data_IF_922235848676
#
_entry.id   IF_922235848676
#
_cell.length_a   1.000
_cell.length_b   1.000
_cell.length_c   1.000
_cell.angle_alpha   90.00
_cell.angle_beta   90.00
_cell.angle_gamma   90.00
#
_symmetry.space_group_name_H-M   'P 1'
#
loop_
_entity.id
_entity.type
_entity.pdbx_description
1 polymer ?
#
# COMPACT_ATOMS: atom_id res chain seq x y z
N UNK A 1 7.08 -4.58 12.25
CA UNK A 1 8.27 -4.41 12.44
C UNK A 1 9.17 -3.17 11.24
N UNK A 2 9.07 -3.58 9.76
CA UNK A 2 10.02 -3.41 8.81
C UNK A 2 9.43 -1.53 8.66
N UNK A 3 9.07 -1.08 9.38
CA UNK A 3 8.37 0.46 9.26
C UNK A 3 9.09 1.02 10.44
N UNK A 4 8.56 0.32 11.46
CA UNK A 4 9.61 0.85 12.86
C UNK A 4 11.31 0.96 12.66
N UNK A 5 11.91 -0.16 12.05
CA UNK A 5 13.49 -0.31 11.63
C UNK A 5 13.41 0.99 10.41
N UNK A 6 13.03 1.27 9.69
CA UNK A 6 13.13 2.18 8.89
C UNK A 6 13.35 3.35 9.79
N UNK A 7 12.42 4.06 10.31
CA UNK A 7 12.24 4.90 10.67
C UNK A 7 13.40 5.10 11.80
N UNK A 8 14.47 3.85 12.18
CA UNK A 8 15.10 3.71 13.47
C UNK A 8 16.57 4.59 11.90
N UNK A 9 16.22 3.54 11.46
CA UNK A 9 17.70 3.93 9.91
C UNK A 9 17.69 4.97 9.81
N UNK A 10 16.49 5.89 9.25
CA UNK A 10 16.50 7.34 8.55
C UNK A 10 16.92 8.38 10.01
N UNK A 11 16.23 7.89 11.43
CA UNK A 11 16.70 8.64 12.29
C UNK A 11 18.67 8.39 12.72
N UNK A 12 19.11 7.30 12.95
CA UNK A 12 20.49 7.25 13.14
C UNK A 12 21.82 7.47 12.21
N UNK A 13 20.89 6.72 10.98
CA UNK A 13 22.05 7.23 9.29
C UNK A 13 22.03 8.61 8.65
N UNK A 14 20.45 9.38 8.74
CA UNK A 14 20.09 10.46 7.71
C UNK A 14 19.96 11.70 8.94
N UNK A 15 19.92 11.44 10.03
CA UNK A 15 20.01 12.15 11.37
C UNK A 15 18.22 13.08 10.71
N UNK A 16 17.57 12.36 10.56
CA UNK A 16 16.22 13.00 10.30
C UNK A 16 15.72 13.82 11.28
N UNK A 17 14.94 14.91 11.28
CA UNK A 17 14.05 15.58 12.58
C UNK A 17 12.85 14.87 12.66
N UNK A 18 12.40 14.79 13.52
CA UNK A 18 11.08 14.39 14.57
C UNK A 18 10.36 14.33 13.40
N UNK A 19 9.76 15.59 12.75
CA UNK A 19 8.72 15.71 12.00
C UNK A 19 8.57 14.99 11.05
N UNK A 20 10.28 14.87 10.32
CA UNK A 20 9.97 13.84 9.01
C UNK A 20 10.17 12.42 9.26
N UNK A 21 10.20 11.76 10.64
CA UNK A 21 9.96 10.87 10.66
C UNK A 21 8.27 10.25 10.84
N UNK A 22 7.85 10.87 11.73
CA UNK A 22 6.43 11.01 11.92
C UNK A 22 5.63 11.03 10.24
N UNK A 23 6.29 12.15 9.39
CA UNK A 23 5.63 11.58 7.86
C UNK A 23 6.16 10.19 7.52
N UNK A 24 7.25 10.03 7.20
CA UNK A 24 7.75 8.68 6.79
C UNK A 24 6.88 7.61 7.27
N UNK A 25 6.85 7.50 9.00
CA UNK A 25 5.80 6.55 9.91
C UNK A 25 4.06 6.03 9.19
N UNK A 26 3.77 7.86 9.02
CA UNK A 26 2.64 7.94 8.66
C UNK A 26 2.45 7.37 7.52
N UNK A 27 2.88 8.15 6.24
CA UNK A 27 2.68 7.51 5.03
C UNK A 27 2.86 6.21 5.00
N UNK A 28 3.77 5.24 5.57
CA UNK A 28 4.19 4.19 5.15
C UNK A 28 3.43 2.68 6.36
N UNK A 29 2.74 3.67 7.77
CA UNK A 29 1.69 2.71 7.83
C UNK A 29 0.22 3.00 6.82
N UNK A 30 -0.17 3.80 6.12
CA UNK A 30 -0.87 3.94 4.77
C UNK A 30 -0.99 2.81 3.94
N UNK A 31 -0.05 3.34 3.26
CA UNK A 31 0.59 2.05 2.19
C UNK A 31 0.48 0.38 3.09
N UNK A 32 0.94 0.00 4.06
CA UNK A 32 0.33 -0.90 4.68
C UNK A 32 -1.12 -1.28 4.59
N UNK A 33 -1.60 -0.56 5.03
CA UNK A 33 -3.16 -0.73 5.78
C UNK A 33 -3.89 -1.06 4.22
N UNK A 34 -3.68 -0.81 2.68
CA UNK A 34 -3.95 -0.62 1.70
C UNK A 34 -3.66 -1.91 0.79
N UNK A 35 -2.14 -2.27 1.16
CA UNK A 35 -1.42 -3.50 0.41
C UNK A 35 -2.51 -4.64 1.04
N UNK A 36 -3.00 -4.26 2.53
CA UNK A 36 -3.73 -5.71 3.48
C UNK A 36 -5.29 -5.38 2.78
N UNK A 37 -5.65 -4.31 2.65
CA UNK A 37 -7.31 -4.34 2.16
C UNK A 37 -7.29 -4.62 0.66
N UNK A 38 -5.89 -3.97 -0.14
CA UNK A 38 -6.44 -5.01 -1.66
C UNK A 38 -6.19 -6.39 -1.43
N UNK A 39 -5.32 -6.79 -0.96
CA UNK A 39 -5.22 -8.74 -1.02
C UNK A 39 -7.05 -8.96 -0.04
N UNK A 40 -7.62 -8.66 0.68
CA UNK A 40 -8.95 -8.52 0.98
C UNK A 40 -10.02 -8.95 0.24
N UNK A 41 -9.82 -7.49 -0.61
CA UNK A 41 -10.76 -7.32 -1.63
C UNK A 41 -11.13 -8.53 -2.61
N UNK A 42 -9.36 -8.91 -3.03
CA UNK A 42 -9.58 -10.09 -4.03
C UNK A 42 -9.68 -10.89 -3.49
N UNK A 43 -9.76 -11.73 -2.16
CA UNK A 43 -10.29 -12.81 -1.71
C UNK A 43 -11.55 -12.94 -1.29
N UNK A 44 -12.09 -11.41 -1.52
CA UNK A 44 -14.01 -11.38 -1.24
C UNK A 44 -14.36 -11.64 -2.52
N UNK A 45 -13.36 -11.38 -3.68
CA UNK A 45 -14.49 -11.38 -5.04
C UNK A 45 -14.08 -12.79 -5.37
N UNK A 46 -12.74 -13.47 -5.31
CA UNK A 46 -12.67 -14.88 -5.74
C UNK A 46 -12.48 -15.87 -4.17
N UNK A 47 -13.92 -16.27 -3.91
CA UNK A 47 -13.74 -16.83 -2.50
C UNK A 47 -13.41 -18.33 -2.86
N UNK A 48 -12.24 -18.87 -2.50
CA UNK A 48 -12.57 -20.52 -2.90
C UNK A 48 -13.03 -21.57 -1.94
N UNK A 49 -13.81 -21.83 -2.66
CA UNK A 49 -14.71 -22.70 -2.02
C UNK A 49 -14.87 -24.19 -2.27
N UNK A 50 -14.20 -24.80 -3.46
CA UNK A 50 -13.87 -25.73 -3.51
C UNK A 50 -12.29 -26.31 -3.23
N UNK A 51 -11.96 -26.66 -1.71
CA UNK A 51 -10.98 -27.15 -1.58
C UNK A 51 -11.29 -28.32 -0.62
N UNK A 52 -10.47 -29.59 -1.83
CA UNK A 52 -10.51 -30.89 -1.51
C UNK A 52 -9.67 -31.17 -0.07
N UNK A 53 -8.46 -30.46 0.29
CA UNK A 53 -6.94 -30.34 0.55
C UNK A 53 -7.03 -29.26 1.63
N UNK A 54 -6.78 -28.96 2.81
CA UNK A 54 -6.77 -27.76 3.74
C UNK A 54 -5.07 -27.13 3.02
N UNK A 55 -4.38 -27.88 2.60
CA UNK A 55 -3.11 -27.54 1.91
C UNK A 55 -3.04 -26.57 0.84
N UNK A 56 -4.15 -27.12 0.30
CA UNK A 56 -4.22 -26.28 -1.01
C UNK A 56 -5.06 -24.72 -1.31
N UNK A 57 -5.94 -24.73 -0.09
CA UNK A 57 -6.32 -23.66 -0.10
C UNK A 57 -5.37 -22.19 0.67
N UNK A 58 -4.23 -22.74 1.10
CA UNK A 58 -3.23 -21.63 1.94
C UNK A 58 -2.18 -21.11 1.21
N UNK A 59 -1.16 -22.48 0.20
CA UNK A 59 -0.23 -22.55 -0.60
C UNK A 59 -0.44 -22.21 -2.02
N UNK A 60 -1.42 -22.02 -2.54
CA UNK A 60 -1.61 -21.77 -4.28
C UNK A 60 -2.93 -21.41 -4.43
N UNK A 61 -2.79 -19.90 -3.58
CA UNK A 61 -4.02 -19.54 -3.81
C UNK A 61 -3.39 -18.49 -4.92
N UNK A 62 -4.06 -18.44 -6.01
CA UNK A 62 -3.99 -17.40 -7.11
C UNK A 62 -3.94 -15.94 -7.23
N UNK A 63 -5.27 -16.09 -6.04
CA UNK A 63 -5.86 -14.46 -5.65
C UNK A 63 -4.25 -13.34 -4.71
N UNK A 64 -3.40 -14.53 -4.13
CA UNK A 64 -2.13 -13.31 -3.60
C UNK A 64 -1.26 -13.11 -4.68
N UNK A 65 -1.11 -14.19 -5.93
CA UNK A 65 -0.12 -13.59 -6.94
C UNK A 65 -1.10 -12.42 -7.62
N UNK A 66 -2.23 -12.31 -7.71
CA UNK A 66 -2.87 -11.30 -8.13
C UNK A 66 -2.75 -9.75 -7.31
N UNK A 67 -2.81 -10.05 -6.33
CA UNK A 67 -2.78 -9.21 -5.18
C UNK A 67 -1.44 -8.52 -5.28
N UNK A 68 -0.55 -9.25 -5.14
CA UNK A 68 1.56 -8.66 -5.54
C UNK A 68 0.99 -8.21 -6.71
N UNK A 69 0.70 -8.74 -8.12
CA UNK A 69 0.95 -8.29 -9.33
C UNK A 69 -0.17 -6.91 -9.24
N UNK A 70 -1.12 -6.54 -8.94
CA UNK A 70 -1.58 -5.28 -8.37
C UNK A 70 -0.86 -4.32 -7.45
N UNK A 71 -0.25 -4.72 -6.43
CA UNK A 71 0.28 -4.02 -5.66
C UNK A 71 1.61 -3.41 -6.78
N UNK A 72 2.30 -4.38 -7.28
CA UNK A 72 3.31 -3.77 -8.17
C UNK A 72 3.30 -2.85 -9.29
N UNK A 73 1.77 -2.91 -9.77
CA UNK A 73 1.42 -2.02 -11.18
C UNK A 73 1.30 -0.57 -10.15
N UNK A 74 0.47 -0.91 -9.34
CA UNK A 74 0.34 0.64 -8.05
C UNK A 74 1.46 1.14 -7.96
N UNK A 75 2.51 0.54 -7.69
CA UNK A 75 3.92 1.07 -7.20
C UNK A 75 4.91 1.49 -8.20
N UNK A 76 4.31 1.06 -8.88
CA UNK A 76 4.83 1.53 -10.73
C UNK A 76 4.35 2.80 -11.02
N UNK A 77 2.92 2.75 -11.17
CA UNK A 77 2.27 4.06 -10.95
C UNK A 77 2.46 5.30 -10.38
N UNK A 78 3.12 4.87 -8.84
CA UNK A 78 3.58 6.02 -7.98
C UNK A 78 4.70 6.94 -8.29
N UNK A 79 5.63 5.79 -8.79
CA UNK A 79 6.71 5.80 -8.80
C UNK A 79 7.20 6.98 -10.34
N UNK A 80 6.32 6.25 -10.91
CA UNK A 80 6.27 7.23 -12.73
C UNK A 80 5.40 8.75 -12.32
N UNK A 81 4.51 8.83 -11.58
CA UNK A 81 4.25 9.97 -10.76
C UNK A 81 5.26 10.92 -10.08
N UNK A 82 6.16 10.04 -9.11
CA UNK A 82 6.97 10.93 -7.65
C UNK A 82 7.36 11.90 -9.47
N UNK A 83 8.24 10.80 -9.99
CA UNK A 83 9.79 10.85 -11.09
C UNK A 83 8.77 12.25 -12.01
N UNK A 84 8.07 12.20 -12.36
CA UNK A 84 6.97 13.25 -12.98
C UNK A 84 6.95 14.48 -12.36
N UNK A 85 6.91 14.40 -10.93
CA UNK A 85 6.83 15.75 -10.35
C UNK A 85 8.15 16.56 -9.93
N UNK A 86 9.30 15.36 -9.54
CA UNK A 86 10.66 16.00 -9.34
C UNK A 86 11.25 16.60 -10.65
N UNK A 87 11.00 15.96 -11.42
CA UNK A 87 11.43 16.83 -13.11
C UNK A 87 10.49 17.53 -13.07
N UNK A 88 9.46 17.79 -12.75
CA UNK A 88 8.83 19.28 -12.87
C UNK A 88 9.16 20.47 -11.91
N UNK A 89 9.86 20.23 -10.58
CA UNK A 89 10.71 20.95 -10.18
C UNK A 89 9.79 21.30 -9.09
N UNK A 90 8.24 20.86 -8.59
CA UNK A 90 7.62 20.49 -7.56
C UNK A 90 8.31 20.39 -6.38
N UNK A 91 8.05 21.30 -5.38
CA UNK A 91 8.15 21.35 -4.07
C UNK A 91 7.96 19.94 -3.20
N UNK A 92 9.03 19.51 -2.43
CA UNK A 92 8.57 18.14 -1.46
C UNK A 92 7.21 18.28 -0.97
N UNK A 93 7.14 19.03 0.06
CA UNK A 93 5.37 19.69 0.58
C UNK A 93 4.74 18.82 -0.63
N UNK A 94 4.73 19.77 -1.77
CA UNK A 94 3.94 19.01 -3.02
C UNK A 94 3.06 17.70 -2.94
N UNK A 95 4.95 17.45 -3.19
CA UNK A 95 4.93 15.02 -3.56
C UNK A 95 4.37 14.70 -2.37
N UNK A 96 4.54 15.05 -0.74
CA UNK A 96 3.88 14.57 0.17
C UNK A 96 2.77 14.46 0.51
N UNK A 97 1.93 15.84 -0.21
CA UNK A 97 0.37 15.75 -0.06
C UNK A 97 -0.20 15.05 -0.91
N UNK A 98 0.45 15.30 -2.49
CA UNK A 98 -0.33 14.09 -3.59
C UNK A 98 -0.40 12.32 -2.75
N UNK A 99 0.55 12.58 -2.50
CA UNK A 99 1.07 11.00 -1.90
C UNK A 99 0.25 10.88 -0.91
N UNK A 100 0.12 11.12 0.02
CA UNK A 100 -1.06 11.46 1.23
C UNK A 100 -2.71 11.39 1.04
N UNK A 101 -3.05 12.36 -0.08
CA UNK A 101 -4.17 12.39 -0.63
C UNK A 101 -4.54 11.19 -1.82
N UNK A 102 -3.55 10.85 -2.39
CA UNK A 102 -4.26 9.98 -3.15
C UNK A 102 -3.90 8.48 -2.33
N UNK A 103 -2.92 7.97 -1.45
CA UNK A 103 -3.48 6.57 -0.56
C UNK A 103 -4.75 7.20 -0.01
N UNK A 104 -5.26 8.06 0.70
CA UNK A 104 -6.00 8.01 1.85
C UNK A 104 -7.46 7.90 0.51
N UNK A 105 -7.51 8.55 -0.67
CA UNK A 105 -8.62 8.33 -1.81
C UNK A 105 -8.22 6.97 -2.39
N UNK A 106 -7.33 6.04 -2.66
CA UNK A 106 -6.88 4.73 -2.87
C UNK A 106 -8.14 3.87 -1.53
N UNK A 107 -7.46 3.64 -0.31
CA UNK A 107 -7.78 3.32 0.75
C UNK A 107 -9.59 3.35 0.54
N UNK A 108 -10.26 4.49 0.23
CA UNK A 108 -11.27 4.90 1.06
C UNK A 108 -12.35 4.11 -0.36
N UNK A 109 -11.59 4.06 -1.45
CA UNK A 109 -11.78 3.24 -2.69
C UNK A 109 -12.22 1.71 -2.40
N UNK A 110 -11.14 1.44 -2.01
CA UNK A 110 -10.94 -0.22 -1.81
C UNK A 110 -11.54 -0.65 -0.86
N UNK A 111 -12.38 0.20 0.55
CA UNK A 111 -13.33 -0.13 1.46
C UNK A 111 -14.34 -0.15 1.03
N UNK A 112 -15.05 1.00 0.03
CA UNK A 112 -16.50 1.24 -0.58
C UNK A 112 -16.46 -0.10 -1.62
N UNK A 113 -15.43 -0.81 -2.16
CA UNK A 113 -15.25 -1.91 -2.46
C UNK A 113 -15.60 -2.73 -1.87
N UNK A 114 -15.04 -3.38 -0.84
CA UNK A 114 -15.19 -4.08 0.01
C UNK A 114 -16.54 -4.03 0.26
N UNK A 115 -17.27 -2.94 1.06
CA UNK A 115 -18.72 -3.09 1.64
C UNK A 115 -19.40 -3.28 0.65
N UNK A 116 -19.47 -2.79 -0.81
CA UNK A 116 -20.81 -3.27 -1.88
C UNK A 116 -20.89 -4.35 -2.30
N UNK A 117 -19.99 -5.63 -1.50
CA UNK A 117 -19.68 -6.73 -2.15
C UNK A 117 -20.40 -7.43 -0.56
N UNK A 118 -21.02 -6.42 0.58
CA UNK A 118 -21.74 -7.52 1.62
C UNK A 118 -22.88 -6.81 1.60
N UNK A 119 -23.60 -6.26 0.50
CA UNK A 119 -24.93 -6.17 -0.16
C UNK A 119 -25.48 -7.12 -1.13
#
# INVERSE_FOLDING_TARGET
>A
MGIIVNCLIFKVYFNYGFIQIGVIFCVGILFAVLWNLIGVLIDMKRPKLEWTNETEAVKQNVNVVLSILLCIAISIGYFFAVSKMLQNGFTARDIITFLLCSVCILILLVCKGIASHQE
#
